data_IF_098128640876
#
_entry.id   IF_098128640876
#
_cell.length_a   1.000
_cell.length_b   1.000
_cell.length_c   1.000
_cell.angle_alpha   90.00
_cell.angle_beta   90.00
_cell.angle_gamma   90.00
#
_symmetry.space_group_name_H-M   'P 1'
#
loop_
_entity.id
_entity.type
_entity.pdbx_description
1 polymer ?
#
# COMPACT_ATOMS: atom_id res chain seq x y z
N UNK A 1 1.52 -11.78 17.63
CA UNK A 1 1.94 -10.65 16.72
C UNK A 1 3.41 -10.39 17.48
N UNK A 2 4.52 -9.89 16.40
CA UNK A 2 5.56 -9.26 17.28
C UNK A 2 6.01 -8.16 16.19
N UNK A 3 6.49 -6.87 16.98
CA UNK A 3 6.77 -5.87 16.00
C UNK A 3 8.40 -5.37 15.79
N UNK A 4 9.02 -5.08 14.81
CA UNK A 4 9.93 -4.61 14.60
C UNK A 4 9.86 -2.88 14.00
N UNK A 5 10.55 -2.47 14.56
CA UNK A 5 11.03 -0.65 13.98
C UNK A 5 12.19 -0.93 12.83
N UNK A 6 11.95 -0.88 12.00
CA UNK A 6 12.85 -0.73 10.92
C UNK A 6 13.69 0.78 10.81
N UNK A 7 14.47 1.54 10.84
CA UNK A 7 15.04 3.06 10.65
C UNK A 7 14.75 3.02 9.23
N UNK A 8 14.22 3.97 8.66
CA UNK A 8 13.78 4.52 7.46
C UNK A 8 14.08 6.01 7.14
N UNK A 9 15.37 6.46 6.93
CA UNK A 9 15.78 8.07 6.75
C UNK A 9 15.83 8.24 8.03
N UNK A 10 14.99 9.04 9.03
CA UNK A 10 14.24 9.97 9.74
C UNK A 10 12.85 9.21 10.69
N UNK A 11 12.97 8.62 10.03
CA UNK A 11 11.37 7.80 10.68
C UNK A 11 11.80 6.16 11.27
N UNK A 12 10.94 6.07 12.31
CA UNK A 12 10.79 4.25 12.58
C UNK A 12 9.53 3.89 12.17
N UNK A 13 9.31 2.80 11.45
CA UNK A 13 8.71 2.41 10.82
C UNK A 13 8.14 1.14 11.25
N UNK A 14 7.13 0.75 12.10
CA UNK A 14 6.57 -0.44 12.94
C UNK A 14 6.28 -1.47 11.68
N UNK A 15 6.39 -2.65 11.37
CA UNK A 15 6.74 -3.66 11.30
C UNK A 15 6.13 -4.89 11.85
N UNK A 16 4.82 -5.38 11.49
CA UNK A 16 4.38 -6.57 12.33
C UNK A 16 4.43 -7.63 11.71
N UNK A 17 4.63 -8.53 11.92
CA UNK A 17 4.51 -10.18 11.85
C UNK A 17 3.33 -10.76 12.52
N UNK A 18 2.45 -10.93 12.04
CA UNK A 18 0.66 -10.75 12.05
C UNK A 18 0.73 -12.77 12.21
N UNK A 19 1.69 -13.52 11.61
CA UNK A 19 1.89 -14.86 11.15
C UNK A 19 3.47 -15.29 11.15
N UNK A 20 4.12 -16.05 11.47
CA UNK A 20 5.36 -16.36 11.36
C UNK A 20 4.96 -17.83 10.27
N UNK A 21 5.66 -18.11 9.11
CA UNK A 21 5.95 -19.12 8.18
C UNK A 21 6.93 -19.14 7.20
N UNK A 22 7.12 -19.83 6.33
CA UNK A 22 8.60 -20.09 5.52
C UNK A 22 7.83 -19.96 3.94
N UNK A 23 8.93 -19.14 3.12
CA UNK A 23 8.83 -18.93 2.11
C UNK A 23 8.37 -17.07 2.14
N UNK A 24 7.62 -16.81 0.53
CA UNK A 24 7.58 -15.37 0.49
C UNK A 24 6.57 -14.60 1.21
N UNK A 25 6.75 -13.57 2.14
CA UNK A 25 5.73 -13.05 2.74
C UNK A 25 4.90 -12.53 2.04
N UNK A 26 3.88 -12.29 2.66
CA UNK A 26 2.47 -11.24 2.01
C UNK A 26 2.52 -10.20 2.91
N UNK A 27 2.49 -8.84 2.54
CA UNK A 27 2.66 -7.82 2.91
C UNK A 27 1.23 -7.13 3.04
N UNK A 28 0.61 -6.82 4.01
CA UNK A 28 -0.18 -5.57 3.93
C UNK A 28 -0.16 -4.60 3.86
N UNK A 29 -0.74 -3.56 3.41
CA UNK A 29 -0.50 -2.44 3.61
C UNK A 29 -2.16 -1.71 3.48
N UNK A 30 -2.61 -0.68 4.97
CA UNK A 30 -3.69 -0.42 4.99
C UNK A 30 -4.07 0.85 4.72
N UNK A 31 -5.38 0.83 4.55
CA UNK A 31 -6.26 2.62 4.30
C UNK A 31 -5.22 3.45 5.44
N UNK A 32 -6.42 4.61 4.46
CA UNK A 32 -6.18 5.77 5.18
C UNK A 32 -6.31 5.99 6.00
N UNK A 33 -5.33 6.28 7.55
CA UNK A 33 -5.91 6.64 8.87
C UNK A 33 -6.30 5.16 9.85
N UNK A 34 -5.29 4.26 9.05
CA UNK A 34 -5.86 2.64 9.69
C UNK A 34 -4.68 2.68 10.07
N UNK A 35 -4.40 1.59 10.64
CA UNK A 35 -3.14 0.72 11.31
C UNK A 35 -3.25 -0.45 10.60
N UNK A 36 -2.38 -1.44 11.26
CA UNK A 36 -2.03 -2.39 10.91
C UNK A 36 -3.36 -3.54 11.66
N UNK A 37 -3.50 -4.27 11.53
CA UNK A 37 -4.62 -5.32 12.45
C UNK A 37 -3.65 -5.91 13.19
N UNK A 38 -4.08 -6.03 14.33
CA UNK A 38 -3.77 -7.18 15.32
C UNK A 38 -3.48 -8.74 15.07
N UNK A 39 -4.00 -9.13 14.29
CA UNK A 39 -4.17 -10.43 14.21
C UNK A 39 -4.09 -10.64 12.36
N UNK A 40 -3.42 -11.81 12.08
CA UNK A 40 -3.68 -11.90 10.68
C UNK A 40 -4.95 -12.35 10.03
N UNK A 41 -4.95 -11.35 9.39
CA UNK A 41 -6.96 -12.02 8.59
C UNK A 41 -7.02 -13.05 8.31
N UNK A 42 -7.67 -13.43 8.24
CA UNK A 42 -8.90 -14.66 8.25
C UNK A 42 -8.67 -14.87 7.06
N UNK A 43 -9.21 -14.11 6.02
CA UNK A 43 -8.62 -14.13 4.38
C UNK A 43 -7.31 -14.60 4.35
N UNK A 44 -6.14 -14.66 4.99
CA UNK A 44 -4.52 -15.12 4.59
C UNK A 44 -4.29 -16.23 4.88
N UNK A 45 -5.09 -17.19 5.32
CA UNK A 45 -5.19 -18.47 6.41
C UNK A 45 -4.13 -19.39 5.11
N UNK A 46 -4.61 -19.31 3.69
CA UNK A 46 -4.67 -19.96 2.92
C UNK A 46 -2.93 -19.91 2.58
N UNK A 47 -2.76 -18.49 2.97
CA UNK A 47 -1.61 -18.22 2.95
C UNK A 47 -0.13 -18.79 2.90
N UNK A 48 1.03 -19.44 2.27
CA UNK A 48 2.02 -20.21 3.01
C UNK A 48 2.52 -19.65 3.50
N UNK A 49 3.66 -18.18 3.15
CA UNK A 49 4.27 -17.53 3.82
C UNK A 49 3.96 -16.62 5.15
N UNK A 50 4.68 -15.91 6.01
CA UNK A 50 5.11 -15.17 6.92
C UNK A 50 3.65 -13.93 6.25
N UNK A 51 3.08 -13.60 7.52
CA UNK A 51 2.42 -12.55 7.21
C UNK A 51 3.21 -11.36 7.53
N UNK A 52 2.96 -10.51 7.04
CA UNK A 52 3.54 -9.33 7.95
C UNK A 52 2.55 -7.85 7.38
N UNK A 53 2.57 -6.69 7.86
CA UNK A 53 1.65 -5.80 8.14
C UNK A 53 2.87 -4.20 8.49
N UNK A 54 2.44 -3.61 7.55
CA UNK A 54 3.30 -1.78 7.55
C UNK A 54 2.63 -0.90 8.09
N UNK A 55 2.74 -0.43 9.35
CA UNK A 55 2.61 1.03 9.98
C UNK A 55 2.91 1.95 8.96
N UNK A 56 2.32 2.38 7.62
CA UNK A 56 2.75 3.42 7.30
C UNK A 56 3.58 4.83 7.96
N UNK A 57 4.39 5.59 7.98
CA UNK A 57 4.63 7.04 8.58
C UNK A 57 3.50 7.67 8.79
N UNK A 58 3.54 8.10 9.93
CA UNK A 58 2.07 9.34 10.66
C UNK A 58 1.17 8.04 10.63
N UNK A 59 0.94 7.11 10.60
CA UNK A 59 0.26 5.72 11.15
C UNK A 59 0.28 4.88 11.84
N UNK A 60 -0.27 4.38 12.94
CA UNK A 60 -0.33 3.26 14.16
C UNK A 60 1.03 3.54 14.92
N UNK A 61 1.86 3.06 14.95
CA UNK A 61 3.23 2.70 15.67
C UNK A 61 4.29 2.82 15.25
N UNK A 62 4.19 3.86 13.99
CA UNK A 62 5.11 4.49 12.95
C UNK A 62 5.26 5.73 13.96
N UNK A 63 6.48 6.12 13.09
CA UNK A 63 6.83 7.64 13.52
C UNK A 63 6.22 8.49 13.12
N UNK A 64 6.24 10.02 13.15
CA UNK A 64 5.55 10.96 12.36
C UNK A 64 7.12 11.92 12.93
N UNK A 65 6.81 12.45 11.13
CA UNK A 65 7.61 13.61 11.26
C UNK A 65 6.77 15.51 11.62
N UNK A 66 7.11 15.56 11.98
CA UNK A 66 7.00 16.99 12.35
C UNK A 66 6.35 17.86 11.20
N UNK A 67 5.57 18.13 11.18
CA UNK A 67 4.91 19.32 10.11
C UNK A 67 4.55 18.49 8.64
N UNK A 68 4.25 17.24 8.59
CA UNK A 68 3.88 17.19 7.61
C UNK A 68 4.58 16.36 6.53
N UNK A 69 4.14 16.82 5.10
CA UNK A 69 4.65 16.43 4.27
C UNK A 69 4.65 14.95 3.61
N UNK A 70 3.59 14.14 3.88
CA UNK A 70 2.80 13.29 3.17
C UNK A 70 3.22 12.51 1.90
N UNK A 71 3.18 12.57 1.34
CA UNK A 71 3.15 11.97 -0.37
C UNK A 71 2.84 10.20 -0.27
N UNK A 72 2.22 9.98 -1.22
CA UNK A 72 2.30 8.39 -1.70
C UNK A 72 3.36 8.01 -2.02
N UNK A 73 4.26 8.68 -2.64
CA UNK A 73 5.74 7.96 -2.98
C UNK A 73 6.82 7.92 -1.72
N UNK A 74 6.26 8.76 -0.59
CA UNK A 74 7.04 9.07 0.35
C UNK A 74 6.46 7.31 1.20
N UNK A 75 4.90 7.14 0.82
CA UNK A 75 4.67 5.81 1.99
C UNK A 75 5.16 4.46 1.32
N UNK A 76 5.41 4.73 0.22
CA UNK A 76 6.03 3.55 -1.42
C UNK A 76 7.34 3.57 -0.33
N UNK A 77 8.39 4.51 -0.20
CA UNK A 77 9.54 4.32 0.07
C UNK A 77 9.31 3.73 1.52
N UNK A 78 8.58 3.83 2.27
CA UNK A 78 8.35 2.97 3.43
C UNK A 78 8.32 1.35 2.98
N UNK A 79 7.43 1.01 2.26
CA UNK A 79 7.36 0.03 1.78
C UNK A 79 8.12 -0.62 1.14
N UNK A 80 9.01 0.00 0.59
CA UNK A 80 10.13 -0.09 -0.07
C UNK A 80 11.47 -0.74 1.00
N UNK A 81 11.06 -0.04 1.87
CA UNK A 81 12.41 -0.54 3.18
C UNK A 81 11.84 -1.42 3.76
N UNK A 82 10.82 -2.58 3.71
CA UNK A 82 10.33 -3.51 4.13
C UNK A 82 10.80 -4.73 3.33
N UNK A 83 10.77 -4.44 1.89
CA UNK A 83 11.78 -5.28 0.78
C UNK A 83 12.91 -5.61 1.26
N UNK A 84 13.60 -3.83 1.17
CA UNK A 84 15.32 -4.34 1.43
C UNK A 84 15.10 -5.32 2.88
N UNK A 85 14.61 -5.34 3.99
CA UNK A 85 14.74 -6.02 4.92
C UNK A 85 14.13 -7.86 5.05
N UNK A 86 13.47 -7.83 4.17
CA UNK A 86 12.75 -9.36 4.16
C UNK A 86 12.94 -9.68 2.57
N UNK A 87 13.11 -9.24 1.52
CA UNK A 87 13.26 -9.91 -0.05
C UNK A 87 11.91 -9.67 -0.66
N UNK A 88 11.91 -10.18 -1.56
CA UNK A 88 10.57 -10.34 -2.26
C UNK A 88 9.18 -10.65 -1.47
N UNK A 89 8.36 -9.89 -1.88
CA UNK A 89 6.36 -9.89 -1.04
C UNK A 89 5.71 -10.11 -2.61
N UNK A 90 4.41 -10.42 -1.86
CA UNK A 90 3.25 -10.34 -2.32
C UNK A 90 2.30 -9.35 -1.57
N UNK A 91 2.02 -8.38 -2.26
CA UNK A 91 0.93 -7.44 -1.53
C UNK A 91 -0.20 -7.35 -1.70
N UNK A 92 -0.92 -7.02 -0.36
CA UNK A 92 -2.46 -7.06 -0.20
C UNK A 92 -2.29 -5.21 0.12
N UNK A 93 -3.17 -4.84 -0.60
CA UNK A 93 -3.25 -3.26 -0.32
C UNK A 93 -4.84 -3.32 -0.23
N UNK A 94 -4.91 -1.90 1.01
CA UNK A 94 -6.71 -1.46 0.86
C UNK A 94 -6.70 -0.25 0.57
N UNK A 95 -7.33 0.42 0.10
CA UNK A 95 -7.41 1.90 0.19
C UNK A 95 -6.12 2.76 -0.26
N UNK A 96 -5.37 3.20 0.36
CA UNK A 96 -4.19 3.90 -0.22
C UNK A 96 -3.47 3.02 -0.08
N UNK A 97 -3.39 2.08 0.92
CA UNK A 97 -2.38 1.16 0.67
C UNK A 97 -2.10 0.54 -0.60
N UNK A 98 -3.36 0.29 -1.40
CA UNK A 98 -3.32 -0.51 -2.45
C UNK A 98 -2.41 0.55 -3.46
N UNK A 99 -3.25 1.81 -3.69
CA UNK A 99 -2.27 2.74 -4.51
C UNK A 99 -0.76 2.40 -4.06
N UNK A 100 -0.65 2.73 -3.21
CA UNK A 100 1.35 2.72 -2.94
C UNK A 100 1.58 1.62 -2.94
N UNK A 101 0.85 0.21 -3.55
CA UNK A 101 1.33 -0.78 -3.99
C UNK A 101 0.98 -0.97 -5.11
N UNK A 102 0.57 -0.13 -5.91
CA UNK A 102 0.67 0.17 -7.25
C UNK A 102 2.32 0.56 -7.59
N UNK A 103 2.20 1.90 -6.80
CA UNK A 103 3.40 2.24 -7.72
C UNK A 103 4.64 1.55 -6.87
N UNK A 104 4.63 1.02 -5.93
CA UNK A 104 6.25 0.06 -5.55
C UNK A 104 6.05 -1.15 -6.34
N UNK A 105 5.04 -1.11 -6.56
CA UNK A 105 5.09 -2.80 -7.68
C UNK A 105 5.46 -2.32 -8.94
N UNK A 106 5.36 -1.22 -9.46
CA UNK A 106 6.03 -0.14 -10.58
C UNK A 106 7.29 -0.23 -10.50
N UNK A 107 7.86 0.32 -9.58
CA UNK A 107 9.51 0.65 -9.05
C UNK A 107 10.03 -0.68 -8.51
N UNK A 108 9.22 -1.72 -8.17
CA UNK A 108 9.92 -3.08 -7.79
C UNK A 108 9.37 -4.07 -8.59
N UNK A 109 9.41 -3.97 -9.70
CA UNK A 109 8.60 -5.14 -10.72
C UNK A 109 9.06 -6.77 -10.32
N UNK A 110 10.60 -6.87 -9.90
CA UNK A 110 10.90 -8.27 -10.34
C UNK A 110 10.74 -8.13 -8.26
N UNK A 111 10.53 -7.60 -7.12
CA UNK A 111 10.87 -7.65 -6.44
C UNK A 111 9.47 -8.02 -5.34
N UNK A 112 7.94 -7.45 -6.42
CA UNK A 112 6.61 -8.01 -5.95
C UNK A 112 6.55 -8.97 -6.81
N UNK A 113 5.72 -10.40 -6.20
CA UNK A 113 5.16 -11.24 -6.85
C UNK A 113 3.73 -11.40 -6.83
N UNK A 114 3.08 -10.49 -6.89
CA UNK A 114 1.26 -10.11 -6.93
C UNK A 114 1.24 -9.61 -5.87
N UNK A 115 0.34 -8.34 -6.58
CA UNK A 115 -0.81 -7.19 -5.46
C UNK A 115 -2.31 -7.28 -5.86
N UNK A 116 -2.54 -7.60 -4.90
CA UNK A 116 -4.31 -7.28 -4.64
C UNK A 116 -4.58 -5.88 -4.21
N UNK A 117 -5.55 -5.69 -5.13
CA UNK A 117 -5.95 -4.26 -4.87
C UNK A 117 -7.40 -4.28 -4.42
N UNK A 118 -7.65 -4.02 -3.01
CA UNK A 118 -8.93 -3.67 -2.15
C UNK A 118 -9.53 -2.72 -2.10
N UNK A 119 -10.80 -2.59 -1.58
CA UNK A 119 -11.37 -0.92 -1.42
C UNK A 119 -10.80 -0.82 0.35
N UNK A 120 -11.06 0.38 0.40
CA UNK A 120 -10.54 1.20 2.11
C UNK A 120 -10.55 2.43 2.02
N UNK A 121 -10.31 2.99 3.06
CA UNK A 121 -10.13 4.02 3.35
C UNK A 121 -9.06 5.00 2.48
N UNK A 122 -8.70 6.01 1.68
CA UNK A 122 -8.45 6.90 1.02
C UNK A 122 -8.02 6.15 -0.71
N UNK A 123 -9.14 5.37 -1.20
CA UNK A 123 -9.10 5.02 -2.22
C UNK A 123 -8.73 6.02 -3.30
N UNK A 124 -9.83 6.66 -3.60
CA UNK A 124 -9.87 8.01 -4.48
C UNK A 124 -8.67 8.72 -4.52
N UNK A 125 -8.36 9.25 -3.55
CA UNK A 125 -7.26 10.66 -3.26
C UNK A 125 -8.29 11.51 -3.64
N UNK A 126 -7.25 12.29 -4.46
CA UNK A 126 -7.91 13.97 -4.51
C UNK A 126 -8.03 14.20 -5.95
N UNK A 127 -8.36 12.66 -6.91
CA UNK A 127 -9.13 12.44 -8.31
C UNK A 127 -7.76 12.16 -9.12
N UNK A 128 -7.98 12.62 -9.94
CA UNK A 128 -6.96 12.39 -11.36
C UNK A 128 -6.35 13.33 -11.93
N UNK A 129 -6.28 14.68 -11.48
CA UNK A 129 -5.92 16.08 -11.74
C UNK A 129 -5.60 16.42 -10.25
N UNK A 130 -5.13 17.55 -10.79
CA UNK A 130 -4.66 18.84 -10.28
C UNK A 130 -5.90 19.83 -9.79
N UNK A 131 -6.69 20.02 -9.03
CA UNK A 131 -7.67 21.27 -8.42
C UNK A 131 -6.92 22.32 -8.27
N UNK A 132 -7.56 23.40 -7.59
CA UNK A 132 -7.14 24.54 -7.22
C UNK A 132 -6.67 24.52 -5.84
N UNK A 133 -6.22 25.16 -5.27
CA UNK A 133 -5.15 24.55 -4.04
C UNK A 133 -6.14 25.06 -2.56
N UNK A 134 -6.19 24.04 -2.01
CA UNK A 134 -6.82 23.93 -1.04
C UNK A 134 -5.80 24.43 -0.06
N UNK A 135 -6.33 25.04 0.98
CA UNK A 135 -5.58 25.36 2.67
C UNK A 135 -6.22 24.26 3.42
N UNK A 136 -5.33 23.45 3.66
CA UNK A 136 -5.66 22.41 4.52
C UNK A 136 -5.16 23.20 5.93
N UNK A 137 -5.89 22.81 6.70
CA UNK A 137 -5.90 23.37 8.06
C UNK A 137 -6.13 22.52 9.05
N UNK A 138 -4.87 21.94 9.77
CA UNK A 138 -5.10 21.06 11.07
C UNK A 138 -5.11 22.22 12.18
N UNK A 139 -6.34 22.15 12.71
CA UNK A 139 -6.59 22.47 14.14
C UNK A 139 -4.58 21.90 15.25
N UNK A 140 -4.82 23.34 15.80
CA UNK A 140 -4.08 22.94 16.89
C UNK A 140 -3.44 22.08 17.45
N UNK A 141 -5.14 21.83 18.10
CA UNK A 141 -5.24 20.64 19.03
C UNK A 141 -5.44 18.96 18.57
N UNK A 142 -5.55 19.03 17.59
CA UNK A 142 -5.20 18.31 17.18
C UNK A 142 -3.72 17.82 16.05
N UNK A 143 -3.24 17.77 16.43
CA UNK A 143 -1.88 18.34 15.27
C UNK A 143 -1.07 18.32 16.71
N UNK A 144 -1.43 17.87 17.75
CA UNK A 144 -0.16 17.51 19.02
C UNK A 144 0.03 16.41 19.37
N UNK A 145 -0.44 15.15 19.24
CA UNK A 145 -0.43 14.07 19.61
C UNK A 145 -0.99 13.10 18.92
N UNK A 146 -0.23 11.85 18.93
CA UNK A 146 -0.32 10.52 17.93
C UNK A 146 -0.59 10.34 16.83
N UNK A 147 -1.48 9.34 16.56
CA UNK A 147 -1.80 8.65 15.13
C UNK A 147 -3.05 8.38 15.38
N UNK A 148 -3.30 8.38 13.90
CA UNK A 148 -2.75 8.88 12.81
C UNK A 148 -2.80 10.10 12.77
N UNK A 149 -1.38 10.78 12.09
CA UNK A 149 -1.30 12.36 12.07
C UNK A 149 -2.66 12.84 11.16
N UNK A 150 -2.90 14.34 11.80
CA UNK A 150 -4.07 15.10 11.18
C UNK A 150 -3.63 15.39 9.38
N UNK A 151 -1.75 15.47 9.92
CA UNK A 151 -1.30 15.84 8.50
C UNK A 151 -1.21 14.86 7.49
N UNK A 152 -1.33 13.96 8.02
CA UNK A 152 -0.87 12.81 6.79
C UNK A 152 -2.64 12.46 6.53
N UNK A 153 -3.83 12.93 7.30
CA UNK A 153 -5.20 12.62 6.65
C UNK A 153 -5.35 13.79 5.86
N UNK A 154 -5.13 14.94 5.90
CA UNK A 154 -4.93 15.92 4.89
C UNK A 154 -4.16 15.81 3.66
N UNK A 155 -3.62 15.59 3.92
CA UNK A 155 -2.45 15.67 2.67
C UNK A 155 -2.78 13.69 1.81
N UNK A 156 -2.88 13.15 2.56
CA UNK A 156 -2.67 12.15 1.25
C UNK A 156 -4.58 11.82 0.81
N UNK A 157 -5.57 12.56 1.75
CA UNK A 157 -6.89 12.34 0.78
C UNK A 157 -6.72 13.45 -0.05
N UNK A 158 -6.07 14.00 -0.28
CA UNK A 158 -5.85 15.20 -1.23
C UNK A 158 -4.99 14.95 -2.27
N UNK A 159 -4.21 14.39 -2.16
CA UNK A 159 -3.29 13.40 -3.22
C UNK A 159 -3.58 13.17 -4.33
N UNK A 160 -3.56 14.45 -5.46
CA UNK A 160 -3.75 13.87 -6.78
C UNK A 160 -3.35 12.11 -7.10
N UNK A 161 -4.15 11.24 -8.02
CA UNK A 161 -3.39 10.21 -8.53
C UNK A 161 -3.82 10.18 -9.92
N UNK A 162 -3.25 10.99 -10.90
CA UNK A 162 -3.03 10.79 -12.25
C UNK A 162 -3.12 9.26 -13.21
N UNK A 163 -4.20 8.88 -13.75
CA UNK A 163 -4.24 8.15 -14.43
C UNK A 163 -3.36 7.57 -14.95
N UNK A 164 -2.82 8.89 -16.02
CA UNK A 164 -1.36 8.06 -16.68
C UNK A 164 0.26 7.86 -15.29
N UNK A 165 0.07 8.60 -14.99
CA UNK A 165 1.07 7.90 -13.76
C UNK A 165 0.77 6.33 -13.37
N UNK A 166 -0.47 5.96 -12.85
CA UNK A 166 -0.74 4.66 -12.47
C UNK A 166 -0.46 3.66 -14.16
N UNK A 167 -1.06 4.19 -14.87
CA UNK A 167 -0.53 3.72 -16.00
C UNK A 167 0.85 2.93 -16.28
N UNK A 168 1.82 4.15 -15.91
CA UNK A 168 3.22 4.02 -16.33
C UNK A 168 3.43 2.68 -15.44
N UNK A 169 3.40 2.95 -13.62
CA UNK A 169 3.74 1.91 -13.32
C UNK A 169 3.27 0.30 -13.50
N UNK A 170 1.89 0.24 -14.32
CA UNK A 170 1.32 -0.94 -14.57
C UNK A 170 2.33 -1.35 -15.71
N UNK A 171 2.95 -0.12 -16.90
CA UNK A 171 3.48 -0.69 -18.30
C UNK A 171 4.89 -0.62 -17.61
N UNK A 172 5.23 -0.66 -16.22
CA UNK A 172 6.91 -1.46 -15.91
C UNK A 172 6.46 -2.57 -15.47
N UNK A 173 5.57 -2.88 -14.71
CA UNK A 173 5.33 -4.14 -14.30
C UNK A 173 4.80 -5.14 -15.59
N UNK A 174 3.76 -5.21 -16.28
CA UNK A 174 3.50 -5.62 -17.42
C UNK A 174 5.26 -6.01 -18.18
N UNK A 175 6.06 -5.18 -18.30
CA UNK A 175 7.38 -5.47 -18.97
C UNK A 175 8.56 -6.02 -18.11
N UNK A 176 8.33 -6.08 -16.87
CA UNK A 176 9.99 -6.40 -15.88
C UNK A 176 9.47 -7.53 -15.30
N UNK A 177 8.08 -7.62 -14.78
CA UNK A 177 7.58 -8.42 -13.50
C UNK A 177 7.68 -9.76 -14.30
N UNK A 178 7.63 -10.25 -15.19
CA UNK A 178 7.60 -11.91 -15.67
C UNK A 178 6.15 -12.43 -15.19
N UNK A 179 5.22 -11.58 -15.50
CA UNK A 179 3.69 -12.42 -14.47
C UNK A 179 3.01 -12.08 -15.36
N UNK A 180 1.95 -13.22 -15.83
CA UNK A 180 0.72 -12.59 -16.98
C UNK A 180 -0.19 -12.32 -16.49
N UNK A 181 -0.39 -12.67 -15.06
CA UNK A 181 -1.76 -12.39 -14.02
C UNK A 181 -0.79 -11.78 -12.62
N UNK A 182 -0.51 -10.32 -13.02
CA UNK A 182 0.14 -9.80 -12.07
C UNK A 182 -0.53 -9.03 -10.88
N UNK A 183 -1.49 -8.07 -11.44
CA UNK A 183 -2.63 -7.09 -10.28
C UNK A 183 -3.77 -7.57 -10.32
N UNK A 184 -4.08 -8.63 -8.95
CA UNK A 184 -5.67 -8.56 -9.23
C UNK A 184 -6.59 -7.25 -7.81
N UNK A 185 -7.49 -7.43 -9.12
CA UNK A 185 -9.11 -5.98 -8.80
C UNK A 185 -10.03 -6.91 -8.04
N UNK A 186 -10.00 -6.87 -6.43
CA UNK A 186 -11.35 -6.84 -6.04
C UNK A 186 -11.96 -5.98 -5.07
N UNK A 187 -11.43 -4.55 -5.96
CA UNK A 187 -12.52 -3.23 -5.06
C UNK A 187 -13.65 -3.54 -6.24
N UNK A 188 -14.52 -3.03 -5.48
CA UNK A 188 -15.68 -2.10 -6.61
C UNK A 188 -15.49 -0.96 -6.93
N UNK A 189 -15.11 0.20 -6.02
CA UNK A 189 -14.92 1.82 -6.61
C UNK A 189 -13.79 1.49 -7.83
N UNK A 190 -14.22 2.27 -8.77
CA UNK A 190 -12.86 2.47 -10.04
C UNK A 190 -12.66 3.83 -9.60
N UNK A 191 -12.43 4.35 -8.91
CA UNK A 191 -10.68 5.61 -9.37
C UNK A 191 -10.61 5.50 -10.67
N UNK A 192 -10.16 6.78 -11.18
CA UNK A 192 -9.40 7.05 -12.87
C UNK A 192 -8.21 6.33 -12.94
N UNK A 193 -7.23 6.46 -11.50
CA UNK A 193 -6.33 5.89 -11.51
C UNK A 193 -6.42 4.25 -11.87
N UNK A 194 -7.16 3.77 -11.55
CA UNK A 194 -7.22 2.13 -11.72
C UNK A 194 -8.14 2.01 -12.95
N UNK A 195 -9.24 2.39 -12.88
CA UNK A 195 -9.50 2.10 -14.50
C UNK A 195 -8.48 2.42 -15.20
N UNK A 196 -7.50 3.19 -15.43
CA UNK A 196 -6.37 3.38 -16.23
C UNK A 196 -5.45 2.30 -15.98
N UNK A 197 -5.39 1.67 -15.00
CA UNK A 197 -4.70 0.59 -14.82
C UNK A 197 -5.18 -0.70 -15.36
N UNK A 198 -6.61 -0.74 -15.47
CA UNK A 198 -7.10 -1.92 -15.64
C UNK A 198 -7.17 -2.20 -17.30
N UNK A 199 -6.65 -1.30 -18.21
CA UNK A 199 -6.22 -1.27 -19.35
C UNK A 199 -5.28 -2.66 -19.75
N UNK A 200 -4.48 -2.70 -18.81
CA UNK A 200 -3.69 -3.30 -18.84
C UNK A 200 -3.78 -5.16 -19.38
N UNK A 201 -3.24 -6.26 -19.85
CA UNK A 201 -3.93 -7.61 -19.74
C UNK A 201 -2.99 -8.19 -18.76
N UNK A 202 -2.11 -7.35 -18.14
CA UNK A 202 -1.57 -8.01 -16.56
C UNK A 202 -2.54 -8.36 -15.32
N UNK A 203 -3.19 -6.95 -15.67
CA UNK A 203 -4.46 -6.38 -14.81
C UNK A 203 -5.98 -7.60 -14.37
N UNK A 204 -6.31 -8.01 -13.23
CA UNK A 204 -7.34 -8.70 -13.75
C UNK A 204 -8.42 -9.00 -12.57
N UNK A 205 -9.77 -9.19 -12.80
CA UNK A 205 -10.51 -9.09 -11.78
C UNK A 205 -10.61 -10.46 -11.19
N UNK A 206 -11.07 -10.32 -9.17
CA UNK A 206 -10.74 -11.13 -8.62
C UNK A 206 -11.65 -11.11 -7.14
N UNK A 207 -11.33 -12.36 -6.72
CA UNK A 207 -11.95 -12.53 -4.69
C UNK A 207 -10.24 -12.18 -4.21
N UNK A 208 -10.17 -11.77 -2.91
CA UNK A 208 -9.18 -12.06 -2.37
C UNK A 208 -8.69 -13.06 -1.87
N UNK A 209 -9.29 -14.63 -1.47
CA UNK A 209 -8.99 -16.20 -1.85
C UNK A 209 -8.69 -16.17 -2.71
N UNK A 210 -9.20 -16.28 -3.81
CA UNK A 210 -8.84 -16.51 -5.10
C UNK A 210 -7.43 -16.19 -5.82
N UNK A 211 -7.23 -14.82 -5.81
CA UNK A 211 -6.05 -14.09 -5.28
C UNK A 211 -4.84 -14.31 -4.61
N UNK A 212 -5.06 -14.47 -3.56
CA UNK A 212 -3.73 -14.84 -2.58
C UNK A 212 -3.38 -16.51 -3.29
N UNK A 213 -4.39 -16.99 -3.46
CA UNK A 213 -4.09 -19.04 -3.89
C UNK A 213 -3.48 -18.69 -4.99
N UNK A 214 -3.87 -17.74 -6.14
CA UNK A 214 -3.04 -17.74 -7.38
C UNK A 214 -1.03 -17.24 -6.37
N UNK A 215 -1.44 -15.94 -6.05
CA UNK A 215 0.04 -15.64 -5.87
C UNK A 215 0.89 -16.40 -5.14
N UNK A 216 0.31 -16.99 -3.55
CA UNK A 216 0.70 -18.08 -3.27
C UNK A 216 1.32 -19.60 -3.84
N UNK A 217 0.64 -20.24 -5.41
CA UNK A 217 1.28 -20.82 -5.69
C UNK A 217 2.19 -20.65 -6.38
N UNK A 218 2.77 -19.15 -7.27
CA UNK A 218 3.68 -19.11 -7.90
C UNK A 218 5.13 -18.62 -7.35
#
# INVERSE_FOLDING_TARGET
MTTTFLTHVRSQLALHKLRAGRGRPLXILHGLGEXSPSLAPPITKGWPGPVLALDFTGHGDSSRPAGGGYTCEALMSDADAVIAEVGPVTVLGYGLGAYVGLLLYGSRPREIRGLVIADGPGFDGGGGRPTSPKLLHVPSNEAANGTPDPWALXELASXTRPPDYAAEHVRQVATLANMDEAIAVVSIGRPEWLEAAMKSTVVFESDIAAALSLFGAA
#
